data_IF_299272226123
#
_entry.id   IF_299272226123
#
_cell.length_a   1.000
_cell.length_b   1.000
_cell.length_c   1.000
_cell.angle_alpha   90.00
_cell.angle_beta   90.00
_cell.angle_gamma   90.00
#
_symmetry.space_group_name_H-M   'P 1'
#
loop_
_entity.id
_entity.type
_entity.pdbx_description
1 polymer ?
#
# COMPACT_ATOMS: atom_id res chain seq x y z
N UNK A 1 36.19 -16.37 4.48
CA UNK A 1 36.65 -16.33 3.32
C UNK A 1 36.35 -17.44 2.64
N UNK A 2 35.45 -17.59 1.51
CA UNK A 2 34.96 -18.93 0.69
C UNK A 2 36.08 -19.19 -0.48
N UNK A 3 36.36 -20.06 -0.99
CA UNK A 3 37.21 -20.64 -1.81
C UNK A 3 36.40 -21.34 -2.79
N UNK A 4 36.16 -20.89 -3.47
CA UNK A 4 35.60 -21.59 -5.36
C UNK A 4 36.43 -22.56 -5.80
N UNK A 5 36.06 -23.75 -5.79
CA UNK A 5 36.93 -24.68 -6.79
C UNK A 5 37.19 -24.56 -7.96
N UNK A 6 37.92 -24.01 -9.17
CA UNK A 6 38.11 -24.66 -10.46
C UNK A 6 36.73 -25.84 -10.81
N UNK A 7 36.40 -26.57 -10.26
CA UNK A 7 35.23 -27.16 -10.77
C UNK A 7 33.36 -26.86 -10.78
N UNK A 8 33.55 -25.93 -9.42
CA UNK A 8 32.57 -24.99 -9.10
C UNK A 8 32.16 -23.90 -10.45
N UNK A 9 33.24 -23.38 -10.56
CA UNK A 9 33.42 -22.08 -11.61
C UNK A 9 33.17 -22.64 -12.93
N UNK A 10 32.85 -24.12 -13.30
CA UNK A 10 32.47 -24.29 -14.67
C UNK A 10 31.85 -25.29 -14.97
N UNK A 11 31.01 -25.96 -13.52
CA UNK A 11 29.29 -26.52 -13.66
C UNK A 11 28.78 -25.84 -12.54
N UNK A 12 28.12 -24.85 -13.24
CA UNK A 12 26.85 -23.79 -12.68
C UNK A 12 25.43 -24.06 -13.29
N UNK A 13 24.84 -24.67 -13.95
CA UNK A 13 23.79 -24.12 -14.15
C UNK A 13 22.57 -25.85 -14.42
N UNK A 14 23.25 -27.01 -14.36
CA UNK A 14 22.60 -28.08 -14.69
C UNK A 14 21.18 -28.66 -14.02
N UNK A 15 21.28 -28.56 -12.89
CA UNK A 15 20.52 -29.12 -11.83
C UNK A 15 18.90 -27.98 -11.68
N UNK A 16 19.56 -26.92 -11.84
CA UNK A 16 18.44 -25.93 -11.66
C UNK A 16 17.98 -25.25 -12.50
N UNK A 17 18.00 -25.76 -13.94
CA UNK A 17 17.30 -25.80 -15.42
C UNK A 17 16.33 -26.74 -15.35
N UNK A 18 16.46 -28.15 -15.26
CA UNK A 18 15.72 -28.95 -14.55
C UNK A 18 14.07 -28.73 -13.80
N UNK A 19 14.99 -28.36 -12.80
CA UNK A 19 13.51 -27.94 -11.66
C UNK A 19 12.91 -26.89 -12.18
N UNK A 20 13.73 -26.22 -12.67
CA UNK A 20 12.69 -25.01 -13.31
C UNK A 20 11.65 -25.01 -14.71
N UNK A 21 12.36 -26.10 -15.19
CA UNK A 21 11.40 -26.69 -16.11
C UNK A 21 10.38 -27.50 -15.83
N UNK A 22 10.73 -28.32 -14.78
CA UNK A 22 8.96 -29.09 -14.23
C UNK A 22 8.06 -27.90 -13.81
N UNK A 23 8.85 -27.02 -13.09
CA UNK A 23 7.37 -25.93 -12.51
C UNK A 23 6.76 -25.41 -13.63
N UNK A 24 7.63 -25.05 -14.50
CA UNK A 24 7.09 -24.87 -16.05
C UNK A 24 6.16 -25.44 -16.61
N UNK A 25 6.20 -26.81 -16.92
CA UNK A 25 5.39 -27.90 -17.08
C UNK A 25 3.67 -27.95 -16.03
N UNK A 26 4.08 -27.64 -14.86
CA UNK A 26 3.25 -27.98 -14.29
C UNK A 26 2.54 -26.78 -14.30
N UNK A 27 2.46 -25.08 -14.13
CA UNK A 27 2.10 -23.80 -14.89
C UNK A 27 1.08 -23.93 -16.50
N UNK A 28 1.91 -25.13 -17.45
CA UNK A 28 1.37 -25.12 -18.75
C UNK A 28 -0.13 -26.46 -18.57
N UNK A 29 0.29 -26.92 -17.48
CA UNK A 29 -0.96 -27.99 -17.46
C UNK A 29 -2.39 -26.90 -16.60
N UNK A 30 -1.63 -26.81 -15.93
CA UNK A 30 -2.76 -26.05 -14.89
C UNK A 30 -3.54 -24.86 -16.07
N UNK A 31 -2.78 -24.34 -16.85
CA UNK A 31 -3.24 -23.44 -17.64
C UNK A 31 -4.47 -23.92 -18.77
N UNK A 32 -4.13 -25.23 -19.18
CA UNK A 32 -4.62 -25.58 -20.43
C UNK A 32 -6.18 -26.11 -19.16
N UNK A 33 -6.13 -26.77 -18.00
CA UNK A 33 -7.44 -27.39 -17.52
C UNK A 33 -7.65 -26.24 -17.24
N UNK A 34 -7.39 -25.10 -16.37
CA UNK A 34 -8.09 -23.64 -16.28
C UNK A 34 -8.68 -23.29 -16.95
N UNK A 35 -8.29 -23.48 -18.62
CA UNK A 35 -8.61 -22.62 -19.82
C UNK A 35 -9.53 -23.29 -20.33
N UNK A 36 -9.92 -24.95 -20.17
CA UNK A 36 -10.54 -25.63 -20.98
C UNK A 36 -12.15 -25.33 -19.67
N UNK A 37 -11.71 -25.54 -18.20
CA UNK A 37 -12.94 -24.77 -17.39
C UNK A 37 -13.79 -23.76 -17.86
N UNK A 38 -12.70 -22.50 -17.88
CA UNK A 38 -13.40 -21.11 -18.37
C UNK A 38 -13.83 -21.36 -19.58
N UNK A 39 -13.29 -21.87 -20.66
CA UNK A 39 -14.26 -22.21 -22.14
C UNK A 39 -15.60 -22.75 -21.71
N UNK A 40 -15.67 -24.09 -21.11
CA UNK A 40 -16.67 -24.74 -20.62
C UNK A 40 -18.00 -23.96 -20.09
N UNK A 41 -17.50 -22.95 -18.87
CA UNK A 41 -18.02 -22.17 -18.26
C UNK A 41 -18.22 -21.30 -18.00
N UNK A 42 -18.35 -20.43 -19.39
CA UNK A 42 -18.13 -18.64 -19.71
C UNK A 42 -19.12 -17.66 -18.52
N UNK A 43 -20.07 -18.35 -18.07
CA UNK A 43 -20.98 -17.57 -17.45
C UNK A 43 -20.55 -17.55 -15.97
N UNK A 44 -19.64 -18.38 -15.51
CA UNK A 44 -19.32 -18.68 -14.14
C UNK A 44 -18.08 -17.79 -13.85
N UNK A 45 -17.94 -16.97 -13.10
CA UNK A 45 -16.80 -15.98 -12.39
C UNK A 45 -15.98 -16.40 -11.98
N UNK A 46 -16.29 -18.07 -11.51
CA UNK A 46 -15.06 -18.50 -10.68
C UNK A 46 -14.08 -18.62 -11.27
N UNK A 47 -14.50 -19.39 -12.80
CA UNK A 47 -13.48 -20.20 -13.70
C UNK A 47 -12.67 -19.13 -14.30
N UNK A 48 -13.60 -18.44 -14.69
CA UNK A 48 -12.70 -16.29 -15.36
C UNK A 48 -11.67 -16.11 -14.03
N UNK A 49 -12.13 -15.92 -12.91
CA UNK A 49 -11.02 -15.20 -12.19
C UNK A 49 -10.35 -15.94 -11.90
N UNK A 50 -10.03 -17.59 -12.05
CA UNK A 50 -8.91 -18.31 -11.28
C UNK A 50 -8.02 -18.33 -12.72
N UNK A 51 -8.55 -18.37 -14.08
CA UNK A 51 -7.68 -18.18 -15.03
C UNK A 51 -7.24 -17.03 -15.10
N UNK A 52 -7.64 -15.98 -14.96
CA UNK A 52 -6.47 -14.79 -15.11
C UNK A 52 -5.74 -14.77 -13.92
N UNK A 53 -6.12 -15.20 -12.61
CA UNK A 53 -5.33 -15.06 -11.69
C UNK A 53 -3.69 -16.11 -12.18
N UNK A 54 -4.20 -17.19 -12.85
CA UNK A 54 -3.07 -17.91 -13.12
C UNK A 54 -2.48 -17.50 -14.26
N UNK A 55 -3.08 -16.52 -15.27
CA UNK A 55 -2.32 -15.79 -16.07
C UNK A 55 -1.02 -14.89 -15.41
N UNK A 56 -1.38 -14.65 -14.91
CA UNK A 56 -0.34 -13.36 -13.81
C UNK A 56 0.14 -14.16 -13.58
N UNK A 57 -0.23 -15.25 -12.62
CA UNK A 57 1.10 -16.09 -12.42
C UNK A 57 2.61 -16.25 -13.30
N UNK A 58 1.46 -17.07 -14.39
CA UNK A 58 2.01 -17.62 -15.15
C UNK A 58 2.99 -16.65 -16.04
N UNK A 59 2.81 -15.19 -16.30
CA UNK A 59 3.63 -14.38 -16.58
C UNK A 59 5.09 -13.85 -15.51
N UNK A 60 4.66 -13.69 -14.28
CA UNK A 60 5.42 -13.21 -13.13
C UNK A 60 6.31 -14.62 -13.29
N UNK A 61 6.04 -16.11 -13.10
CA UNK A 61 7.06 -16.66 -13.10
C UNK A 61 7.86 -16.88 -14.38
N UNK A 62 7.47 -16.82 -15.72
CA UNK A 62 8.24 -16.47 -16.98
C UNK A 62 9.21 -15.14 -16.66
N UNK A 63 9.13 -14.45 -16.03
CA UNK A 63 9.41 -13.07 -16.29
C UNK A 63 10.59 -13.47 -14.81
N UNK A 64 10.53 -13.90 -13.99
CA UNK A 64 11.35 -14.40 -12.89
C UNK A 64 12.33 -15.26 -13.35
N UNK A 65 11.95 -16.00 -14.35
CA UNK A 65 12.64 -17.36 -15.03
C UNK A 65 14.07 -16.40 -16.24
N UNK A 66 13.19 -15.46 -16.86
CA UNK A 66 13.74 -14.76 -17.64
C UNK A 66 15.07 -14.33 -17.12
N UNK A 67 14.53 -13.27 -15.70
CA UNK A 67 15.39 -12.80 -15.20
C UNK A 67 16.68 -13.72 -14.87
N UNK A 68 16.57 -14.96 -13.78
CA UNK A 68 17.57 -15.25 -13.44
C UNK A 68 18.43 -16.13 -14.56
N UNK A 69 18.02 -16.56 -16.03
CA UNK A 69 18.28 -16.94 -17.17
C UNK A 69 19.66 -15.55 -17.48
N UNK A 70 19.23 -14.63 -17.61
CA UNK A 70 20.10 -13.59 -17.58
C UNK A 70 21.37 -13.24 -16.83
N UNK A 71 20.70 -12.98 -15.56
CA UNK A 71 21.73 -12.99 -14.17
C UNK A 71 23.08 -14.54 -14.29
N UNK A 72 22.30 -15.55 -14.98
CA UNK A 72 23.57 -16.73 -14.70
C UNK A 72 24.32 -16.19 -15.96
N UNK A 73 23.58 -16.01 -17.19
CA UNK A 73 24.19 -15.52 -18.21
C UNK A 73 25.70 -15.30 -17.61
N UNK A 74 25.45 -13.79 -17.10
CA UNK A 74 26.01 -12.59 -17.16
C UNK A 74 27.12 -13.41 -15.71
N UNK A 75 26.73 -14.19 -14.77
CA UNK A 75 27.74 -14.93 -14.15
C UNK A 75 28.54 -16.12 -14.67
N UNK A 76 28.24 -16.62 -15.61
CA UNK A 76 28.63 -17.66 -16.45
C UNK A 76 29.94 -17.56 -17.37
N UNK A 77 29.59 -15.95 -18.00
CA UNK A 77 30.70 -15.46 -18.60
C UNK A 77 31.70 -14.98 -17.59
N UNK A 78 31.67 -14.35 -16.75
CA UNK A 78 32.64 -13.98 -15.41
C UNK A 78 32.92 -14.89 -14.96
N UNK A 79 32.89 -15.96 -14.57
CA UNK A 79 33.27 -17.30 -14.11
C UNK A 79 34.05 -17.85 -14.95
N UNK A 80 33.50 -17.77 -16.01
CA UNK A 80 34.66 -18.62 -16.99
C UNK A 80 35.71 -18.10 -17.02
N UNK A 81 36.22 -17.03 -17.29
CA UNK A 81 37.47 -15.75 -17.18
C UNK A 81 38.11 -16.26 -16.14
N UNK A 82 37.54 -16.08 -14.85
CA UNK A 82 37.79 -17.04 -13.59
C UNK A 82 38.69 -18.40 -13.73
N UNK A 83 37.76 -19.11 -14.31
CA UNK A 83 38.13 -20.24 -14.49
C UNK A 83 39.45 -20.33 -15.49
N UNK A 84 39.31 -19.59 -16.21
CA UNK A 84 40.22 -19.69 -17.61
C UNK A 84 41.29 -19.01 -17.30
N UNK A 85 41.72 -18.59 -15.90
CA UNK A 85 42.63 -17.59 -15.43
C UNK A 85 43.22 -18.66 -14.46
N UNK A 86 42.62 -19.39 -13.81
CA UNK A 86 43.21 -21.11 -12.83
C UNK A 86 43.45 -21.97 -13.62
N UNK A 87 42.99 -22.29 -14.93
CA UNK A 87 43.56 -23.22 -15.65
C UNK A 87 44.95 -22.74 -16.23
N UNK A 88 45.11 -21.57 -16.37
CA UNK A 88 46.90 -20.94 -16.96
C UNK A 88 47.80 -20.59 -15.83
N UNK A 89 47.47 -20.74 -14.70
CA UNK A 89 48.32 -20.45 -13.47
C UNK A 89 48.46 -21.89 -13.19
N UNK A 90 47.50 -22.94 -13.34
CA UNK A 90 47.68 -24.04 -13.00
C UNK A 90 48.27 -24.73 -13.85
N UNK A 91 48.45 -24.59 -14.86
CA UNK A 91 49.65 -24.87 -16.09
C UNK A 91 51.02 -24.50 -15.63
N UNK A 92 51.37 -23.25 -15.41
CA UNK A 92 52.33 -22.13 -15.15
C UNK A 92 52.91 -23.25 -13.80
N UNK A 93 52.31 -23.20 -12.55
CA UNK A 93 52.78 -23.71 -11.43
C UNK A 93 52.52 -25.43 -11.06
N UNK A 94 52.24 -25.69 -12.62
CA UNK A 94 52.48 -27.36 -12.24
C UNK A 94 51.51 -27.90 -11.22
N UNK A 95 50.03 -27.51 -10.93
CA UNK A 95 49.77 -27.48 -10.17
C UNK A 95 48.12 -28.66 -10.23
N UNK A 96 47.61 -29.59 -9.69
CA UNK A 96 46.35 -29.95 -10.53
C UNK A 96 45.19 -28.64 -10.81
N UNK A 97 44.52 -29.02 -11.44
CA UNK A 97 43.28 -28.03 -11.29
C UNK A 97 42.05 -28.39 -9.88
N UNK A 98 42.68 -29.59 -9.68
CA UNK A 98 41.65 -30.24 -8.35
C UNK A 98 41.66 -29.30 -7.15
N UNK A 99 43.40 -28.76 -7.25
CA UNK A 99 43.80 -27.86 -6.31
C UNK A 99 43.87 -26.73 -6.39
N UNK A 100 43.25 -26.65 -6.92
CA UNK A 100 43.03 -24.75 -7.72
C UNK A 100 41.33 -24.04 -6.94
N UNK A 101 42.07 -23.26 -6.20
CA UNK A 101 41.28 -22.43 -5.69
C UNK A 101 40.80 -20.81 -6.09
N UNK A 102 39.84 -19.62 -5.77
CA UNK A 102 39.91 -18.92 -5.78
C UNK A 102 38.85 -17.97 -5.20
N UNK A 103 39.12 -16.69 -4.63
CA UNK A 103 38.13 -16.59 -3.22
C UNK A 103 36.96 -15.43 -3.85
N UNK A 104 36.80 -15.35 -5.50
CA UNK A 104 35.65 -14.72 -5.91
C UNK A 104 35.70 -15.46 -7.28
N UNK A 105 34.45 -15.44 -7.44
CA UNK A 105 33.93 -15.73 -9.24
C UNK A 105 34.02 -15.03 -10.52
N UNK A 106 34.34 -13.84 -9.67
CA UNK A 106 34.88 -12.94 -11.30
C UNK A 106 36.31 -12.08 -11.23
N UNK A 107 36.76 -11.63 -12.24
CA UNK A 107 38.03 -11.62 -11.81
C UNK A 107 38.03 -10.19 -11.19
N UNK A 108 38.83 -9.67 -10.47
CA UNK A 108 38.88 -8.38 -9.88
C UNK A 108 40.14 -8.37 -9.60
N UNK A 109 40.94 -6.97 -9.23
CA UNK A 109 42.23 -7.00 -8.45
C UNK A 109 41.91 -7.32 -6.95
N UNK A 110 43.35 -7.75 -6.55
CA UNK A 110 43.39 -8.36 -5.22
C UNK A 110 42.87 -9.27 -4.90
N UNK A 111 42.33 -10.36 -5.85
CA UNK A 111 41.68 -11.74 -5.26
C UNK A 111 42.59 -12.84 -5.01
N UNK A 112 42.37 -13.56 -4.09
CA UNK A 112 43.43 -14.70 -3.65
C UNK A 112 42.51 -16.06 -4.15
N UNK A 113 44.16 -16.47 -5.09
CA UNK A 113 43.96 -17.96 -5.44
C UNK A 113 44.76 -18.70 -4.32
N UNK A 114 44.53 -20.19 -4.52
CA UNK A 114 45.34 -20.60 -3.70
C UNK A 114 45.29 -21.59 -5.01
N UNK A 115 46.93 -22.28 -5.12
CA UNK A 115 47.28 -23.27 -5.84
C UNK A 115 48.55 -24.37 -4.74
N UNK A 116 47.77 -25.49 -4.87
CA UNK A 116 48.30 -26.34 -3.69
C UNK A 116 48.10 -25.80 -2.47
N UNK A 117 49.71 -25.83 -1.73
CA UNK A 117 49.71 -25.13 -0.38
C UNK A 117 49.93 -24.00 -0.32
N UNK A 118 50.10 -23.68 -1.64
CA UNK A 118 50.64 -21.98 -1.53
C UNK A 118 48.93 -20.87 -1.81
N UNK A 119 48.70 -19.64 -1.34
CA UNK A 119 48.47 -18.50 -1.46
C UNK A 119 48.64 -17.59 -2.68
N UNK A 120 48.28 -16.81 -3.32
CA UNK A 120 48.62 -15.56 -4.54
C UNK A 120 47.49 -14.52 -4.14
N UNK A 121 48.32 -13.12 -4.06
CA UNK A 121 47.51 -11.99 -4.23
C UNK A 121 47.56 -12.30 -5.95
N UNK A 122 46.17 -11.84 -6.71
CA UNK A 122 46.46 -12.29 -7.92
C UNK A 122 46.30 -10.08 -8.71
N UNK A 123 47.22 -9.06 -8.98
CA UNK A 123 47.03 -8.19 -9.98
C UNK A 123 47.16 -7.75 -10.90
N UNK A 124 46.03 -7.24 -11.20
CA UNK A 124 45.34 -7.07 -12.92
C UNK A 124 45.97 -5.92 -13.49
N UNK A 125 46.49 -5.96 -14.39
CA UNK A 125 46.81 -4.24 -15.49
C UNK A 125 45.63 -3.73 -15.88
N UNK A 126 45.60 -1.99 -15.89
CA UNK A 126 44.35 -1.55 -15.96
C UNK A 126 43.23 -1.80 -17.10
N UNK A 127 44.09 -3.17 -18.01
CA UNK A 127 42.76 -3.58 -19.28
C UNK A 127 42.53 -5.11 -18.79
N UNK A 128 43.39 -5.34 -17.70
CA UNK A 128 42.41 -7.01 -17.23
C UNK A 128 43.50 -8.07 -18.44
N UNK A 129 44.36 -7.60 -19.19
CA UNK A 129 44.81 -8.30 -20.02
C UNK A 129 46.31 -9.44 -19.73
N UNK A 130 46.37 -9.03 -18.64
CA UNK A 130 47.83 -9.18 -17.89
C UNK A 130 47.78 -9.33 -16.33
N UNK A 131 48.15 -10.25 -15.50
CA UNK A 131 48.00 -10.13 -14.12
C UNK A 131 49.40 -10.75 -13.42
N UNK A 132 49.69 -10.33 -12.30
CA UNK A 132 51.24 -10.48 -11.26
C UNK A 132 50.54 -11.37 -10.40
N UNK A 133 51.20 -12.36 -9.60
CA UNK A 133 51.23 -13.53 -8.64
C UNK A 133 51.99 -12.76 -7.68
N UNK A 134 51.34 -12.25 -6.80
CA UNK A 134 52.48 -11.73 -5.13
C UNK A 134 52.32 -13.03 -4.19
N UNK A 135 52.72 -13.71 -3.62
CA UNK A 135 52.70 -14.83 -2.30
C UNK A 135 52.07 -14.03 -1.46
N UNK A 136 51.21 -14.82 -0.76
CA UNK A 136 50.48 -14.12 0.17
C UNK A 136 49.93 -15.17 1.83
N UNK A 137 49.44 -14.50 2.88
CA UNK A 137 49.13 -15.41 3.93
C UNK A 137 47.89 -14.79 4.39
N UNK A 138 47.02 -16.33 4.39
CA UNK A 138 46.11 -15.85 5.03
C UNK A 138 45.93 -15.49 6.50
N UNK A 139 45.44 -14.05 7.08
CA UNK A 139 45.11 -13.82 8.46
C UNK A 139 44.73 -14.48 9.40
N UNK A 140 43.54 -15.21 8.46
CA UNK A 140 42.36 -15.94 9.26
C UNK A 140 42.61 -17.29 8.81
N UNK A 141 42.53 -18.23 9.63
CA UNK A 141 43.24 -19.86 9.78
C UNK A 141 42.27 -21.00 9.28
N UNK A 142 41.04 -20.57 9.01
CA UNK A 142 40.38 -21.89 8.07
C UNK A 142 39.74 -21.01 6.94
N UNK A 143 39.52 -20.86 5.75
CA UNK A 143 38.84 -20.71 4.69
C UNK A 143 37.49 -22.06 4.54
N UNK A 144 36.14 -21.57 4.01
CA UNK A 144 35.27 -22.58 3.48
C UNK A 144 35.45 -22.73 2.39
N UNK A 145 35.65 -23.70 1.62
CA UNK A 145 35.47 -24.64 0.11
C UNK A 145 34.43 -24.96 -0.26
N UNK A 146 34.35 -24.11 -1.20
CA UNK A 146 33.07 -24.15 -1.77
C UNK A 146 33.04 -25.33 -2.90
N UNK A 147 33.32 -26.08 -3.51
CA UNK A 147 33.37 -27.54 -4.46
C UNK A 147 32.22 -27.84 -4.88
N UNK A 148 31.35 -27.63 -4.47
CA UNK A 148 29.78 -27.88 -5.35
C UNK A 148 28.22 -26.93 -4.78
N UNK A 149 27.63 -26.67 -5.47
CA UNK A 149 26.69 -25.56 -5.48
C UNK A 149 24.83 -26.81 -4.54
N UNK A 150 25.52 -26.27 -3.34
CA UNK A 150 24.30 -26.75 -2.42
C UNK A 150 23.38 -25.94 -2.73
N UNK A 151 21.81 -26.57 -3.21
CA UNK A 151 21.00 -25.84 -3.50
C UNK A 151 20.09 -25.30 -2.27
N UNK A 152 20.30 -23.88 -2.08
CA UNK A 152 20.16 -23.20 -0.74
C UNK A 152 19.24 -22.29 -1.47
N UNK A 153 17.77 -22.80 -1.07
CA UNK A 153 16.83 -21.64 -1.54
C UNK A 153 16.32 -20.35 -0.18
N UNK A 154 17.46 -19.71 -0.65
CA UNK A 154 17.34 -18.21 0.47
C UNK A 154 16.41 -17.54 0.12
N UNK A 155 14.88 -17.77 -0.25
CA UNK A 155 13.66 -17.13 -0.43
C UNK A 155 13.63 -15.80 -0.35
N UNK A 156 14.05 -15.66 1.36
CA UNK A 156 14.22 -14.16 1.96
C UNK A 156 15.25 -13.16 1.22
N UNK A 157 16.46 -14.07 0.36
CA UNK A 157 17.39 -13.06 0.00
C UNK A 157 17.43 -12.25 -1.42
N UNK A 158 16.02 -13.12 -1.85
CA UNK A 158 15.80 -12.75 -3.41
C UNK A 158 14.94 -11.01 -3.46
N UNK A 159 15.39 -10.59 -4.12
CA UNK A 159 15.10 -8.57 -4.14
C UNK A 159 13.23 -8.83 -4.37
N UNK A 160 12.62 -10.11 -5.71
CA UNK A 160 11.36 -10.02 -5.53
C UNK A 160 10.59 -10.44 -4.55
N UNK A 161 10.89 -11.14 -4.08
CA UNK A 161 10.47 -11.29 -2.67
C UNK A 161 10.19 -10.72 -1.77
N UNK A 162 11.49 -9.60 -1.61
CA UNK A 162 11.55 -8.32 -0.27
C UNK A 162 10.55 -7.68 -1.17
N UNK A 163 10.79 -7.31 -2.23
CA UNK A 163 9.59 -6.43 -3.08
C UNK A 163 7.68 -6.71 -2.88
N UNK A 164 7.34 -8.21 -2.93
CA UNK A 164 6.62 -8.63 -2.95
C UNK A 164 6.09 -8.84 -1.53
N UNK A 165 6.89 -8.84 -0.44
CA UNK A 165 6.50 -8.31 0.90
C UNK A 165 6.12 -7.29 1.35
N UNK A 166 7.01 -6.05 0.74
CA UNK A 166 6.74 -4.94 1.03
C UNK A 166 5.29 -4.37 0.10
N UNK A 167 4.78 -5.08 -0.93
CA UNK A 167 3.87 -4.70 -1.32
C UNK A 167 2.63 -5.36 -1.11
N UNK A 168 2.86 -6.05 -0.66
CA UNK A 168 1.76 -7.26 0.82
C UNK A 168 1.61 -6.26 1.94
N UNK A 169 2.87 -5.60 2.19
CA UNK A 169 2.23 -5.02 4.00
C UNK A 169 1.49 -3.35 3.25
N UNK A 170 2.32 -2.97 2.25
CA UNK A 170 1.68 -2.05 1.98
C UNK A 170 0.40 -2.31 1.53
N UNK A 171 -0.21 -3.09 0.79
CA UNK A 171 -1.42 -3.44 0.54
C UNK A 171 -2.57 -4.09 1.94
N UNK A 172 -2.41 -4.61 2.93
CA UNK A 172 -2.62 -4.90 4.01
C UNK A 172 -3.02 -3.27 5.21
N UNK A 173 -1.70 -2.89 4.98
CA UNK A 173 -2.05 -1.97 5.67
C UNK A 173 -2.84 -0.63 4.67
N UNK A 174 -3.41 -0.75 3.75
CA UNK A 174 -4.09 0.35 3.28
C UNK A 174 -5.54 0.21 3.20
N UNK A 175 -5.66 -1.15 3.42
CA UNK A 175 -7.15 -2.04 3.75
C UNK A 175 -7.05 -1.48 5.39
N UNK A 176 -6.39 -2.07 6.13
CA UNK A 176 -6.75 -1.46 7.90
C UNK A 176 -6.91 0.20 8.05
N UNK A 177 -6.37 0.94 7.50
CA UNK A 177 -6.30 2.15 6.95
C UNK A 177 -7.62 2.23 6.71
N UNK A 178 -7.77 2.20 5.59
CA UNK A 178 -9.41 2.60 4.83
C UNK A 178 -10.65 2.08 5.95
N UNK A 179 -10.69 1.15 6.53
CA UNK A 179 -11.06 0.14 7.09
C UNK A 179 -11.40 0.84 8.52
N UNK A 180 -10.43 1.33 9.17
CA UNK A 180 -10.36 2.43 10.54
C UNK A 180 -10.77 3.70 10.38
N UNK A 181 -10.47 4.13 9.84
CA UNK A 181 -10.65 5.36 9.23
C UNK A 181 -12.07 5.52 8.75
N UNK A 182 -12.78 4.65 8.20
CA UNK A 182 -14.13 4.94 7.60
C UNK A 182 -14.00 5.07 6.14
N UNK A 183 -14.87 5.00 5.69
CA UNK A 183 -15.40 4.56 3.90
C UNK A 183 -14.96 6.13 3.27
N UNK A 184 -14.76 7.45 3.91
CA UNK A 184 -14.99 8.85 3.85
C UNK A 184 -13.15 8.52 2.61
N UNK A 185 -12.29 7.74 2.69
CA UNK A 185 -11.21 7.66 1.93
C UNK A 185 -11.65 7.18 0.55
N UNK A 186 -12.78 6.28 0.25
CA UNK A 186 -13.46 5.93 -0.95
C UNK A 186 -13.69 6.64 -1.72
N UNK A 187 -14.64 7.46 -0.68
CA UNK A 187 -15.16 9.12 -1.74
C UNK A 187 -15.43 9.77 -0.96
N UNK A 188 -14.11 10.47 -1.11
CA UNK A 188 -13.75 11.36 -0.20
C UNK A 188 -14.79 12.70 -0.10
N UNK A 189 -15.00 12.95 1.15
CA UNK A 189 -15.76 13.66 1.68
C UNK A 189 -15.09 15.31 1.96
N UNK A 190 -13.91 15.42 2.05
CA UNK A 190 -13.04 16.15 2.36
C UNK A 190 -11.60 16.28 1.95
N UNK A 191 -10.77 17.49 2.35
CA UNK A 191 -9.14 17.29 1.57
C UNK A 191 -8.37 16.67 1.77
N UNK A 192 -8.94 16.26 4.03
CA UNK A 192 -7.59 15.25 3.99
C UNK A 192 -7.79 14.02 3.93
N UNK A 193 -9.06 13.22 3.31
CA UNK A 193 -9.67 12.02 3.44
C UNK A 193 -8.58 11.77 1.41
N UNK A 194 -8.53 12.81 0.40
CA UNK A 194 -7.81 12.81 -0.25
C UNK A 194 -6.07 12.70 -0.43
N UNK A 195 -5.80 13.67 0.83
CA UNK A 195 -4.27 13.74 1.21
C UNK A 195 -3.53 12.96 1.12
N UNK A 196 -4.53 11.97 2.06
CA UNK A 196 -4.49 10.82 2.64
C UNK A 196 -3.99 9.66 1.61
N UNK A 197 -4.93 9.16 0.77
CA UNK A 197 -4.90 8.39 -0.45
C UNK A 197 -3.54 8.65 -1.10
N UNK A 198 -3.36 10.25 -1.65
CA UNK A 198 -2.02 10.62 -2.25
C UNK A 198 -0.95 10.26 -1.61
N UNK A 199 -0.61 10.76 -0.52
CA UNK A 199 0.65 10.49 0.68
C UNK A 199 0.62 9.36 0.38
N UNK A 200 0.14 8.36 1.04
CA UNK A 200 -0.07 7.31 1.40
C UNK A 200 0.58 6.20 -0.30
N UNK A 201 -0.29 6.46 -1.27
CA UNK A 201 0.21 6.10 -2.68
C UNK A 201 1.37 5.99 -2.32
N UNK A 202 2.08 7.52 -2.48
CA UNK A 202 3.60 8.33 -2.69
C UNK A 202 4.74 7.28 -1.74
N UNK A 203 4.16 7.45 -0.98
CA UNK A 203 5.26 6.34 0.24
C UNK A 203 5.46 5.38 -0.27
N UNK A 204 4.04 4.11 -0.46
CA UNK A 204 4.24 3.03 -0.92
C UNK A 204 5.01 2.88 -1.74
N UNK A 205 4.91 3.51 -3.19
CA UNK A 205 5.55 3.64 -3.88
C UNK A 205 6.43 3.47 -4.18
N UNK A 206 7.06 5.30 -3.76
CA UNK A 206 8.62 5.28 -3.52
C UNK A 206 9.56 3.95 -2.78
N UNK A 207 8.96 3.84 -1.55
CA UNK A 207 9.43 2.89 -0.53
C UNK A 207 9.77 1.55 -1.21
N UNK A 208 9.24 0.87 -2.17
CA UNK A 208 8.92 -0.57 -2.71
C UNK A 208 10.28 -0.87 -3.86
N UNK A 209 10.81 0.41 -4.33
CA UNK A 209 11.49 0.57 -5.41
C UNK A 209 13.06 1.07 -4.57
N UNK A 210 13.77 0.90 -3.36
CA UNK A 210 13.98 1.25 -2.83
C UNK A 210 14.98 0.33 -1.88
N UNK A 211 16.23 -0.41 -2.01
CA UNK A 211 16.78 -1.33 -1.79
C UNK A 211 17.70 -1.04 -0.28
N UNK A 212 17.51 0.14 -0.22
CA UNK A 212 18.28 0.32 1.50
C UNK A 212 17.39 0.71 2.53
N UNK A 213 16.05 0.40 2.03
CA UNK A 213 14.89 0.82 3.15
C UNK A 213 14.50 -0.44 2.94
N UNK A 214 14.72 -1.37 4.29
CA UNK A 214 14.42 -2.81 5.36
C UNK A 214 13.05 -2.25 5.44
N UNK A 215 12.60 -3.73 5.17
CA UNK A 215 10.81 -3.96 5.20
C UNK A 215 10.63 -4.03 6.55
N UNK A 216 11.29 -3.85 7.90
CA UNK A 216 10.74 -2.62 9.48
C UNK A 216 10.96 -1.83 9.11
N UNK A 217 12.07 -0.85 8.31
CA UNK A 217 11.82 0.42 8.34
C UNK A 217 10.23 1.29 7.55
N UNK A 218 10.48 0.27 6.28
CA UNK A 218 9.04 0.73 5.49
C UNK A 218 7.45 0.66 6.56
N UNK A 219 7.70 -0.81 7.13
CA UNK A 219 6.13 -0.82 8.23
C UNK A 219 6.64 0.45 9.44
N UNK A 220 7.53 0.80 9.46
CA UNK A 220 7.36 1.59 10.68
C UNK A 220 6.92 3.03 9.97
N UNK A 221 7.39 3.57 9.08
CA UNK A 221 7.57 4.49 8.15
C UNK A 221 5.47 4.47 7.86
N UNK A 222 4.67 3.77 7.50
CA UNK A 222 3.51 2.92 7.53
C UNK A 222 2.44 3.23 8.95
N UNK A 223 3.30 3.34 9.99
CA UNK A 223 3.31 3.21 11.19
C UNK A 223 2.59 4.72 11.64
N UNK A 224 3.92 5.44 11.71
CA UNK A 224 4.07 6.63 11.28
C UNK A 224 3.11 7.63 10.71
N UNK A 225 3.13 7.37 9.64
CA UNK A 225 2.17 7.71 8.51
C UNK A 225 0.41 7.67 8.90
N UNK A 226 -0.13 6.15 9.40
CA UNK A 226 -1.43 5.85 10.04
C UNK A 226 -1.53 6.78 11.58
N UNK A 227 -0.69 6.88 12.40
CA UNK A 227 -1.05 7.42 14.01
C UNK A 227 -0.83 9.38 13.03
N UNK A 228 -0.31 10.14 12.18
CA UNK A 228 -1.07 11.06 11.61
C UNK A 228 -1.79 11.57 11.16
N UNK A 229 -2.82 10.48 10.34
CA UNK A 229 -3.89 10.59 10.18
C UNK A 229 -4.88 10.00 11.58
N UNK A 230 -4.89 8.90 12.09
CA UNK A 230 -5.72 8.92 13.26
C UNK A 230 -5.28 10.17 14.17
N UNK A 231 -4.49 11.07 13.97
CA UNK A 231 -4.27 11.79 15.09
C UNK A 231 -5.04 12.97 14.80
N UNK A 232 -4.52 13.13 13.37
CA UNK A 232 -5.45 14.34 12.84
C UNK A 232 -7.09 14.19 12.67
N UNK A 233 -7.78 13.51 12.52
CA UNK A 233 -8.73 12.92 12.80
C UNK A 233 -9.56 12.93 14.07
N UNK A 234 -8.55 12.82 14.96
CA UNK A 234 -9.43 12.85 16.52
C UNK A 234 -9.33 14.50 16.64
N UNK A 235 -8.39 14.93 16.39
CA UNK A 235 -8.21 16.37 16.67
C UNK A 235 -9.27 17.48 15.95
N UNK A 236 -9.23 17.06 14.54
CA UNK A 236 -11.14 17.83 13.87
C UNK A 236 -11.84 17.19 14.76
N UNK A 237 -12.18 16.01 15.17
CA UNK A 237 -13.76 15.67 16.09
C UNK A 237 -13.72 16.50 17.32
N UNK A 238 -12.69 16.41 18.01
CA UNK A 238 -12.42 17.46 19.36
C UNK A 238 -12.68 18.71 19.02
N UNK A 239 -12.00 19.48 18.31
CA UNK A 239 -11.67 20.98 17.98
C UNK A 239 -12.54 21.45 17.16
N UNK A 240 -13.22 22.39 17.17
CA UNK A 240 -13.71 23.26 15.79
C UNK A 240 -12.65 23.98 15.22
N UNK A 241 -11.90 24.13 15.72
CA UNK A 241 -10.83 25.46 14.94
C UNK A 241 -9.76 24.18 14.39
N UNK A 242 -9.44 22.84 14.56
CA UNK A 242 -8.61 22.05 13.55
C UNK A 242 -9.98 21.57 12.43
N UNK A 243 -11.20 21.48 12.83
CA UNK A 243 -12.10 20.85 11.64
C UNK A 243 -12.18 22.26 10.85
N UNK A 244 -12.38 23.78 11.03
CA UNK A 244 -12.16 24.60 10.17
C UNK A 244 -10.86 25.05 9.18
N UNK A 245 -9.93 24.56 10.09
CA UNK A 245 -8.10 24.70 9.41
C UNK A 245 -7.97 23.46 8.34
N UNK A 246 -8.43 22.31 8.76
CA UNK A 246 -7.73 20.89 7.83
C UNK A 246 -9.07 20.66 7.30
N UNK A 247 -10.58 20.78 7.40
CA UNK A 247 -11.28 20.29 6.49
C UNK A 247 -12.55 21.29 5.53
N UNK A 248 -11.97 22.53 6.48
CA UNK A 248 -13.11 23.43 6.13
C UNK A 248 -14.56 23.38 6.38
N UNK A 249 -15.39 24.90 6.35
CA UNK A 249 -16.90 24.61 6.51
C UNK A 249 -17.13 24.30 4.93
N UNK A 250 -18.93 24.07 5.03
CA UNK A 250 -19.44 24.00 3.79
C UNK A 250 -19.84 25.63 3.59
N UNK A 251 -19.95 26.03 2.67
CA UNK A 251 -20.07 27.28 2.51
C UNK A 251 -21.22 27.79 1.50
N UNK A 252 -22.55 28.80 2.04
CA UNK A 252 -23.62 29.23 0.84
C UNK A 252 -22.59 30.04 -0.05
N UNK A 253 -23.62 29.75 -1.03
CA UNK A 253 -23.32 30.17 -2.37
C UNK A 253 -24.83 31.06 -3.06
N UNK A 254 -25.37 30.31 -2.99
CA UNK A 254 -27.00 31.16 -3.27
C UNK A 254 -27.88 30.70 -1.98
N UNK A 255 -28.61 32.20 -1.48
CA UNK A 255 -29.69 31.61 -0.61
C UNK A 255 -30.80 32.80 -1.23
N UNK A 256 -31.91 31.79 -1.46
CA UNK A 256 -33.20 32.38 -1.81
C UNK A 256 -33.40 33.29 -2.89
N UNK A 257 -32.59 32.32 -4.41
CA UNK A 257 -32.09 33.24 -5.34
C UNK A 257 -31.29 34.28 -5.51
N UNK A 258 -30.89 34.92 -4.14
CA UNK A 258 -29.37 35.76 -4.34
C UNK A 258 -28.36 35.18 -4.01
N UNK A 259 -27.17 35.42 -5.30
CA UNK A 259 -26.13 35.05 -4.97
C UNK A 259 -24.78 35.46 -4.11
N UNK A 260 -24.28 35.02 -2.90
CA UNK A 260 -23.75 35.74 -2.27
C UNK A 260 -22.11 35.57 -2.72
N UNK A 261 -21.58 36.36 -3.42
CA UNK A 261 -20.75 36.56 -4.15
C UNK A 261 -19.26 36.75 -3.65
N UNK A 262 -19.27 37.22 -2.41
CA UNK A 262 -18.14 37.23 -1.54
C UNK A 262 -18.04 35.88 -1.40
N UNK A 263 -18.74 34.88 -0.81
CA UNK A 263 -18.43 33.66 -0.29
C UNK A 263 -17.94 32.86 -2.08
N UNK A 264 -18.28 32.93 -2.93
CA UNK A 264 -17.92 32.51 -4.13
C UNK A 264 -16.61 33.30 -4.49
N UNK A 265 -16.46 33.97 -4.53
CA UNK A 265 -14.79 34.82 -4.76
C UNK A 265 -13.74 33.90 -3.61
N UNK A 266 -14.02 34.00 -1.96
CA UNK A 266 -13.43 33.44 -1.51
C UNK A 266 -13.03 32.09 -1.75
N UNK A 267 -13.54 31.08 -2.20
CA UNK A 267 -13.78 29.83 -2.51
C UNK A 267 -12.90 29.61 -4.08
N UNK A 268 -12.83 30.70 -4.49
CA UNK A 268 -11.87 30.77 -5.99
C UNK A 268 -13.18 30.50 -7.27
N UNK A 269 -14.41 30.78 -6.68
CA UNK A 269 -15.51 30.17 -7.55
C UNK A 269 -16.11 31.68 -8.49
N UNK A 270 -16.13 31.22 -9.49
CA UNK A 270 -16.06 32.26 -10.81
C UNK A 270 -17.86 32.03 -11.11
N UNK A 271 -18.48 33.46 -11.99
CA UNK A 271 -19.78 33.61 -12.29
C UNK A 271 -19.88 32.46 -13.46
N UNK A 272 -18.89 31.59 -14.19
CA UNK A 272 -18.85 30.86 -15.09
C UNK A 272 -18.70 29.65 -14.52
N UNK A 273 -17.75 29.86 -12.94
CA UNK A 273 -18.22 28.36 -12.18
C UNK A 273 -19.03 27.61 -11.97
N UNK A 274 -20.09 29.12 -11.35
CA UNK A 274 -21.23 28.77 -10.66
C UNK A 274 -22.25 28.27 -11.68
N UNK A 275 -22.40 29.09 -13.21
CA UNK A 275 -23.20 28.91 -13.71
C UNK A 275 -23.23 27.09 -14.32
N UNK A 276 -21.50 27.08 -14.54
CA UNK A 276 -21.38 25.31 -14.82
C UNK A 276 -21.77 24.63 -14.07
N UNK A 277 -21.48 24.71 -12.85
CA UNK A 277 -22.15 23.89 -11.87
C UNK A 277 -23.73 23.58 -11.16
N UNK A 278 -24.82 25.20 -11.62
CA UNK A 278 -26.10 24.85 -12.27
C UNK A 278 -26.51 23.94 -12.94
N UNK A 279 -25.87 24.30 -13.99
CA UNK A 279 -26.28 23.50 -15.41
C UNK A 279 -26.22 21.81 -14.94
N UNK A 280 -25.06 21.14 -14.43
CA UNK A 280 -24.58 19.97 -14.70
C UNK A 280 -26.29 19.37 -13.56
N UNK A 281 -26.50 20.06 -12.85
CA UNK A 281 -27.91 19.90 -11.76
C UNK A 281 -28.66 20.39 -12.75
N UNK A 282 -28.64 20.43 -14.35
CA UNK A 282 -29.76 20.92 -15.16
C UNK A 282 -30.94 22.18 -14.69
N UNK A 283 -30.18 23.07 -13.76
CA UNK A 283 -30.87 24.13 -13.51
C UNK A 283 -30.77 25.70 -14.61
N UNK A 284 -31.59 25.83 -15.19
CA UNK A 284 -31.61 26.84 -16.10
C UNK A 284 -31.65 28.19 -15.54
N UNK A 285 -32.00 28.83 -14.22
CA UNK A 285 -31.45 29.97 -13.43
C UNK A 285 -30.89 29.81 -12.25
N UNK A 286 -30.51 30.42 -11.73
CA UNK A 286 -30.29 30.75 -10.27
C UNK A 286 -31.04 31.16 -9.61
N UNK A 287 -32.30 32.05 -9.91
CA UNK A 287 -33.07 32.40 -9.15
C UNK A 287 -34.61 31.19 -9.40
N UNK A 288 -34.21 29.86 -9.40
CA UNK A 288 -34.86 28.78 -9.07
C UNK A 288 -34.42 28.42 -8.16
N UNK A 289 -33.05 28.92 -7.47
CA UNK A 289 -32.68 28.27 -6.90
C UNK A 289 -32.43 29.01 -5.19
N UNK A 290 -33.20 27.59 -4.29
CA UNK A 290 -33.73 28.06 -2.92
C UNK A 290 -32.41 28.03 -1.99
N UNK A 291 -31.51 27.20 -1.99
CA UNK A 291 -30.21 27.37 -1.85
C UNK A 291 -29.43 26.29 -2.36
N UNK A 292 -27.81 26.98 -2.51
CA UNK A 292 -26.40 26.06 -3.32
C UNK A 292 -25.62 26.19 -1.82
N UNK A 293 -25.24 25.60 -1.65
CA UNK A 293 -23.67 25.26 -0.88
C UNK A 293 -22.74 24.41 -1.32
N UNK A 294 -21.60 24.73 -1.19
CA UNK A 294 -20.56 24.57 -1.73
C UNK A 294 -19.72 23.33 -0.92
N UNK A 295 -19.72 22.17 -0.69
CA UNK A 295 -19.51 21.55 0.08
C UNK A 295 -17.68 21.36 0.43
N UNK A 296 -17.16 20.52 1.39
CA UNK A 296 -15.68 20.31 1.47
C UNK A 296 -15.00 20.08 0.08
N UNK A 297 -15.30 18.83 -0.12
CA UNK A 297 -14.91 18.23 -1.40
C UNK A 297 -14.79 19.49 -2.61
N UNK A 298 -15.65 20.22 -2.86
CA UNK A 298 -15.84 21.35 -3.71
C UNK A 298 -17.42 21.02 -4.99
N UNK A 299 -17.54 19.88 -3.89
CA UNK A 299 -19.65 19.79 -5.00
C UNK A 299 -20.21 20.36 -4.56
N UNK A 300 -21.09 20.62 -4.75
CA UNK A 300 -22.46 21.75 -4.17
C UNK A 300 -23.52 21.35 -4.37
N UNK A 301 -23.95 21.49 -3.25
CA UNK A 301 -25.13 21.03 -2.74
C UNK A 301 -26.53 21.81 -2.98
N UNK A 302 -27.91 21.60 -4.12
CA UNK A 302 -28.94 22.71 -4.23
C UNK A 302 -29.90 22.28 -4.20
N UNK A 303 -30.79 23.36 -3.59
CA UNK A 303 -32.10 22.68 -3.47
C UNK A 303 -32.99 23.98 -4.38
N UNK A 304 -33.95 23.63 -4.72
CA UNK A 304 -34.80 24.22 -6.13
C UNK A 304 -35.65 24.87 -5.09
N UNK A 305 -36.66 25.87 -5.72
CA UNK A 305 -37.94 26.59 -5.23
C UNK A 305 -39.43 25.05 -5.40
N UNK A 306 -39.50 24.48 -4.90
CA UNK A 306 -40.44 23.58 -4.65
C UNK A 306 -40.12 21.57 -4.96
N UNK A 307 -39.01 21.90 -4.42
CA UNK A 307 -38.35 20.29 -3.61
C UNK A 307 -38.49 20.44 -2.21
N UNK A 308 -38.70 19.91 -1.57
CA UNK A 308 -38.86 19.63 -0.20
C UNK A 308 -37.34 20.34 0.81
N UNK A 309 -37.53 21.30 0.96
CA UNK A 309 -36.06 21.95 1.79
C UNK A 309 -34.99 21.23 2.00
N UNK A 310 -33.71 21.29 2.12
CA UNK A 310 -32.74 20.04 2.79
C UNK A 310 -33.18 20.56 3.57
N UNK A 311 -33.43 19.77 4.92
CA UNK A 311 -33.57 19.60 6.22
C UNK A 311 -32.21 19.74 6.87
N UNK A 312 -31.71 20.88 7.14
CA UNK A 312 -30.10 20.77 8.11
C UNK A 312 -30.30 19.85 9.38
N UNK A 313 -29.56 19.02 9.86
CA UNK A 313 -29.06 18.77 11.15
C UNK A 313 -29.17 19.68 11.72
N UNK A 314 -29.85 19.87 12.92
CA UNK A 314 -29.78 20.97 14.26
C UNK A 314 -29.04 20.01 15.02
N UNK A 315 -28.89 19.11 15.37
CA UNK A 315 -27.66 18.07 15.98
C UNK A 315 -27.35 17.34 15.13
N UNK A 316 -25.78 17.27 15.49
CA UNK A 316 -25.14 16.03 14.62
C UNK A 316 -24.01 16.07 15.93
N UNK A 317 -23.54 14.51 16.16
CA UNK A 317 -22.71 14.03 16.71
C UNK A 317 -22.52 14.45 18.54
N UNK A 318 -23.78 14.72 18.73
CA UNK A 318 -23.71 15.40 20.04
C UNK A 318 -23.47 16.91 20.26
N UNK A 319 -23.52 17.80 19.00
CA UNK A 319 -23.07 19.29 19.23
C UNK A 319 -24.32 19.44 18.53
N UNK A 320 -24.61 20.94 19.08
CA UNK A 320 -25.79 21.43 18.41
C UNK A 320 -25.24 22.53 17.17
N UNK A 321 -25.58 22.74 16.18
CA UNK A 321 -25.42 23.67 15.01
C UNK A 321 -25.78 25.03 15.38
N UNK A 322 -25.15 26.03 15.77
CA UNK A 322 -25.60 27.12 16.08
C UNK A 322 -25.88 28.34 15.05
N UNK A 323 -25.84 28.00 13.48
CA UNK A 323 -25.78 28.29 12.41
C UNK A 323 -27.06 27.59 11.55
N UNK A 324 -27.41 26.82 11.99
CA UNK A 324 -29.02 26.01 12.25
C UNK A 324 -30.20 26.95 12.78
N UNK A 325 -29.58 26.86 14.35
CA UNK A 325 -30.44 26.98 15.48
C UNK A 325 -30.93 29.14 14.48
N UNK A 326 -29.53 29.74 14.29
CA UNK A 326 -29.73 31.12 14.03
C UNK A 326 -31.18 31.54 13.23
N UNK A 327 -31.14 30.42 12.01
CA UNK A 327 -31.74 30.48 10.72
C UNK A 327 -33.29 30.36 11.29
N UNK A 328 -33.58 29.20 12.14
CA UNK A 328 -35.08 29.32 13.03
C UNK A 328 -35.10 29.65 13.71
N UNK A 329 -34.70 30.84 13.89
CA UNK A 329 -34.76 31.71 15.18
C UNK A 329 -35.10 31.27 16.30
N UNK A 330 -34.39 30.14 17.09
CA UNK A 330 -34.68 29.64 18.12
C UNK A 330 -32.89 29.70 18.48
N UNK A 331 -32.64 29.51 20.30
CA UNK A 331 -31.95 29.49 20.64
C UNK A 331 -31.45 27.98 21.31
N UNK A 332 -29.98 27.88 22.01
CA UNK A 332 -30.10 26.91 22.93
C UNK A 332 -30.93 25.62 23.37
N UNK A 333 -31.36 26.88 24.35
CA UNK A 333 -31.98 26.64 25.63
C UNK A 333 -33.42 25.66 24.84
N UNK A 334 -33.95 26.29 24.09
CA UNK A 334 -35.37 25.46 23.00
C UNK A 334 -34.60 24.01 22.71
N UNK A 335 -33.58 23.80 22.22
CA UNK A 335 -33.23 22.90 21.64
C UNK A 335 -32.73 21.57 22.68
N UNK A 336 -32.56 22.29 23.83
CA UNK A 336 -32.24 21.49 25.31
C UNK A 336 -33.64 21.11 26.13
N UNK A 337 -34.68 21.76 25.65
CA UNK A 337 -35.65 21.32 26.17
C UNK A 337 -36.56 20.23 25.17
N UNK A 338 -36.35 20.77 23.87
CA UNK A 338 -36.98 19.51 22.99
C UNK A 338 -36.03 17.98 23.27
N UNK A 339 -34.86 18.25 23.81
CA UNK A 339 -34.29 16.67 23.89
C UNK A 339 -34.34 16.58 25.23
N UNK A 340 -34.78 17.16 26.19
CA UNK A 340 -34.96 16.61 27.52
C UNK A 340 -36.24 15.93 27.43
N UNK A 341 -37.59 16.45 27.02
CA UNK A 341 -38.53 16.06 26.36
C UNK A 341 -38.72 14.78 26.28
N UNK A 342 -37.67 14.08 25.31
CA UNK A 342 -37.52 12.58 24.84
C UNK A 342 -36.60 11.84 25.73
N UNK A 343 -36.34 12.56 27.40
CA UNK A 343 -35.49 11.73 28.38
C UNK A 343 -33.83 11.65 27.35
N UNK A 344 -33.51 12.56 26.38
CA UNK A 344 -31.94 12.50 26.15
C UNK A 344 -30.88 13.83 26.39
N UNK A 345 -30.53 13.36 26.54
CA UNK A 345 -29.10 14.68 26.66
C UNK A 345 -28.72 14.91 25.50
N UNK A 346 -28.32 16.55 24.84
CA UNK A 346 -28.00 16.55 23.58
C UNK A 346 -26.80 15.78 23.34
N UNK A 347 -25.59 15.51 24.11
CA UNK A 347 -24.69 14.54 23.77
C UNK A 347 -24.81 13.13 23.71
N UNK A 348 -26.08 12.73 24.11
CA UNK A 348 -26.67 11.18 23.47
C UNK A 348 -27.26 11.18 22.27
N UNK A 349 -27.28 12.28 21.45
CA UNK A 349 -28.17 12.51 19.65
C UNK A 349 -26.92 12.07 18.98
N UNK A 350 -26.89 11.30 18.42
CA UNK A 350 -26.00 11.18 17.17
C UNK A 350 -26.86 12.45 16.23
N UNK A 351 -28.05 12.21 15.65
CA UNK A 351 -28.65 13.31 14.49
C UNK A 351 -29.77 13.83 15.49
N UNK A 352 -30.38 14.75 14.78
CA UNK A 352 -31.03 15.92 15.18
C UNK A 352 -31.87 16.21 14.29
N UNK A 353 -33.00 16.36 13.85
CA UNK A 353 -33.69 17.60 12.73
C UNK A 353 -35.09 18.11 13.08
N UNK A 354 -35.32 18.79 12.79
CA UNK A 354 -36.74 20.07 12.69
C UNK A 354 -37.41 19.48 11.31
N UNK A 355 -38.18 18.63 11.93
CA UNK A 355 -39.19 18.11 10.70
C UNK A 355 -40.68 18.76 10.92
N UNK A 356 -41.23 19.15 10.05
CA UNK A 356 -42.68 19.79 10.21
C UNK A 356 -43.19 20.88 11.57
N UNK A 357 -41.81 21.42 12.16
CA UNK A 357 -41.81 22.05 13.57
C UNK A 357 -41.69 21.10 14.64
N UNK A 358 -41.56 20.02 14.57
CA UNK A 358 -41.21 18.99 15.63
C UNK A 358 -39.88 18.70 15.28
N UNK A 359 -39.16 18.45 16.32
CA UNK A 359 -37.51 17.81 16.33
C UNK A 359 -37.26 16.24 16.68
N UNK A 360 -37.03 15.63 15.73
CA UNK A 360 -36.84 14.39 15.06
C UNK A 360 -35.71 14.32 16.06
N UNK A 361 -35.55 12.92 17.08
CA UNK A 361 -33.81 12.42 17.70
C UNK A 361 -33.35 11.07 17.37
N UNK A 362 -32.45 11.03 17.02
CA UNK A 362 -32.21 9.47 16.62
C UNK A 362 -30.69 9.24 17.74
N UNK A 363 -30.94 9.06 18.70
CA UNK A 363 -29.88 8.38 19.93
C UNK A 363 -28.82 7.97 19.72
N UNK A 364 -27.62 8.10 19.60
CA UNK A 364 -26.47 7.13 19.95
C UNK A 364 -27.05 5.69 20.67
N UNK A 365 -26.62 4.12 20.10
CA UNK A 365 -27.21 3.18 20.60
C UNK A 365 -27.09 3.13 22.16
N UNK A 366 -27.58 3.14 23.05
CA UNK A 366 -27.32 2.54 24.52
C UNK A 366 -26.70 1.40 24.18
N UNK A 367 -25.41 0.99 24.11
CA UNK A 367 -25.21 -0.61 24.55
C UNK A 367 -24.84 -0.37 26.07
N UNK A 368 -26.43 -1.18 25.97
CA UNK A 368 -26.23 -2.34 27.29
C UNK A 368 -25.19 -2.40 27.99
N UNK A 369 -24.30 -2.30 28.46
CA UNK A 369 -23.48 -3.24 29.69
C UNK A 369 -24.15 -4.30 29.32
N UNK A 370 -23.92 -5.30 28.63
CA UNK A 370 -24.25 -6.74 29.24
C UNK A 370 -23.46 -7.24 30.04
N UNK A 371 -23.70 -7.31 31.14
CA UNK A 371 -23.20 -7.79 32.30
C UNK A 371 -22.53 -8.88 32.04
N UNK A 372 -21.67 -9.21 32.51
CA UNK A 372 -20.85 -10.78 31.88
C UNK A 372 -21.88 -12.12 32.77
N UNK A 373 -22.28 -11.80 33.90
CA UNK A 373 -23.46 -12.43 34.30
C UNK A 373 -24.78 -13.03 33.70
N UNK A 374 -24.80 -11.77 32.93
CA UNK A 374 -26.13 -12.30 31.34
C UNK A 374 -25.72 -12.66 30.28
N UNK A 375 -24.65 -12.68 30.15
CA UNK A 375 -24.05 -13.60 29.25
C UNK A 375 -23.52 -15.09 29.47
N UNK A 376 -23.09 -15.14 30.91
CA UNK A 376 -22.97 -16.39 31.65
C UNK A 376 -24.45 -17.49 31.68
N UNK A 377 -25.70 -16.89 32.09
CA UNK A 377 -26.77 -17.07 32.52
C UNK A 377 -27.53 -17.59 31.17
N UNK A 378 -27.32 -17.22 29.74
CA UNK A 378 -27.86 -17.68 28.71
C UNK A 378 -27.07 -18.71 28.19
N UNK A 379 -25.67 -18.73 28.72
CA UNK A 379 -24.78 -20.03 28.00
C UNK A 379 -25.79 -21.56 29.01
N UNK A 380 -25.76 -21.04 30.45
CA UNK A 380 -26.37 -22.17 31.05
C UNK A 380 -27.69 -22.85 30.76
N UNK A 381 -28.34 -21.62 30.10
CA UNK A 381 -29.66 -21.93 30.54
C UNK A 381 -29.70 -23.02 28.58
N UNK A 382 -29.01 -22.33 27.79
CA UNK A 382 -28.63 -23.50 26.16
C UNK A 382 -28.02 -24.64 26.28
N UNK A 383 -27.89 -25.19 28.06
CA UNK A 383 -26.50 -26.20 28.40
C UNK A 383 -28.05 -27.16 29.11
N UNK A 384 -28.75 -27.06 29.29
CA UNK A 384 -30.06 -27.85 30.19
C UNK A 384 -30.92 -27.84 28.88
#
# INVERSE_FOLDING_TARGET
MNLFSYHYLTQNFSNLTLWLSLIAGAFVVAFIVLGVLYLRNRTNLKYRDFFIVLCFLAILFVSLQFSNFMSAQSSSSQSGQTATMLKNISKQKHVPLSQMYANSTQLQNGMTIKAGKQYYQVDFNNDQSGYSLTPTNLVYNKPNYVVANHFNFNFMNNIYVVLGMKLLIGFIMLVIQINLSGKGNLMPSNAIDQLQNYVLGGIIGGMIYNDAITILQFFIVLLIWSLIIFGSKLLVRQSDFFKRMLTGNPQKIITNGNIIVDNALKNGMTGSDLAFKLRLENIGSFQDVKSAILEQNGQMTITTYGSESIRYPLITDGKVDESVLDRIGKDEKWVEEQVNKQNLSVSQVYLGQLINGKLVLVPYPQHQHRSVKSFIQDTTNKIK
#
